data_IF_762291987324
#
_entry.id   IF_762291987324
#
_cell.length_a   1.000
_cell.length_b   1.000
_cell.length_c   1.000
_cell.angle_alpha   90.00
_cell.angle_beta   90.00
_cell.angle_gamma   90.00
#
_symmetry.space_group_name_H-M   'P 1'
#
loop_
_entity.id
_entity.type
_entity.pdbx_description
1 polymer ?
#
# COMPACT_ATOMS: atom_id res chain seq x y z
N UNK A 1 -0.55 -51.12 6.36
CA UNK A 1 -1.41 -49.85 5.69
C UNK A 1 -1.48 -48.97 6.81
N UNK A 2 -0.52 -47.96 6.44
CA UNK A 2 -0.33 -46.90 7.28
C UNK A 2 -0.44 -45.59 6.83
N UNK A 3 -1.38 -44.72 7.52
CA UNK A 3 -2.34 -43.88 6.87
C UNK A 3 -1.17 -42.51 6.78
N UNK A 4 -0.68 -41.94 5.46
CA UNK A 4 -0.07 -40.91 5.36
C UNK A 4 -0.29 -39.24 5.76
N UNK A 5 -1.00 -38.92 6.61
CA UNK A 5 -1.34 -38.05 6.85
C UNK A 5 -0.72 -37.14 8.25
N UNK A 6 -0.28 -38.03 9.12
CA UNK A 6 0.43 -37.68 10.75
C UNK A 6 1.94 -36.88 10.14
N UNK A 7 1.76 -35.76 9.81
CA UNK A 7 3.33 -34.79 9.92
C UNK A 7 2.65 -33.69 10.82
N UNK A 8 3.81 -33.85 12.05
CA UNK A 8 3.77 -33.03 13.47
C UNK A 8 3.80 -31.73 12.54
N UNK A 9 2.27 -30.68 12.97
CA UNK A 9 2.31 -29.50 12.86
C UNK A 9 3.51 -28.70 13.84
N UNK A 10 4.55 -28.14 13.11
CA UNK A 10 5.42 -27.38 13.92
C UNK A 10 5.07 -26.11 14.26
N UNK A 11 4.79 -25.77 15.51
CA UNK A 11 4.58 -24.72 16.48
C UNK A 11 5.13 -23.36 16.01
N UNK A 12 4.71 -22.21 14.48
CA UNK A 12 5.22 -21.14 14.54
C UNK A 12 5.66 -20.76 15.89
N UNK A 13 6.18 -20.37 16.70
CA UNK A 13 6.27 -19.26 17.52
C UNK A 13 5.62 -18.08 17.10
N UNK A 14 4.89 -17.44 18.19
CA UNK A 14 4.56 -16.08 18.24
C UNK A 14 5.53 -15.38 19.02
N UNK A 15 6.33 -14.21 17.59
CA UNK A 15 7.53 -13.62 18.47
C UNK A 15 6.94 -12.98 19.47
N UNK A 16 8.10 -13.12 20.98
CA UNK A 16 7.88 -12.37 21.85
C UNK A 16 7.81 -11.05 22.03
N UNK A 17 8.04 -10.33 20.32
CA UNK A 17 8.64 -9.30 20.69
C UNK A 17 6.98 -8.09 20.11
N UNK A 18 6.17 -8.57 19.46
CA UNK A 18 4.63 -7.95 19.42
C UNK A 18 4.43 -7.48 20.69
N UNK A 19 4.57 -8.26 21.92
CA UNK A 19 3.79 -8.12 23.44
C UNK A 19 4.63 -6.47 23.91
N UNK A 20 5.33 -6.21 23.49
CA UNK A 20 6.39 -4.67 24.27
C UNK A 20 5.83 -3.43 23.97
N UNK A 21 5.83 -3.24 23.28
CA UNK A 21 5.23 -2.04 22.24
C UNK A 21 3.51 -1.38 23.12
N UNK A 22 3.16 -1.63 24.29
CA UNK A 22 1.93 -1.41 24.63
C UNK A 22 1.81 0.05 25.63
N UNK A 23 3.45 0.19 25.65
CA UNK A 23 3.23 1.03 26.85
C UNK A 23 3.79 2.61 26.92
N UNK A 24 4.18 3.56 25.55
CA UNK A 24 4.76 4.43 25.60
C UNK A 24 3.54 5.47 24.36
N UNK A 25 2.62 6.54 25.19
CA UNK A 25 1.98 7.75 24.01
C UNK A 25 1.25 8.06 25.21
N UNK A 26 1.62 9.06 26.05
CA UNK A 26 0.81 9.72 26.60
C UNK A 26 1.77 11.37 26.63
N UNK A 27 1.63 12.25 25.78
CA UNK A 27 2.09 13.44 26.37
C UNK A 27 1.77 14.22 25.03
N UNK A 28 0.22 14.98 24.64
CA UNK A 28 0.50 16.51 23.94
C UNK A 28 0.85 16.78 22.78
N UNK A 29 0.00 17.28 21.89
CA UNK A 29 -0.23 18.03 20.98
C UNK A 29 -1.56 17.36 19.99
N UNK A 30 -2.78 18.57 19.57
CA UNK A 30 -3.55 18.18 18.77
C UNK A 30 -3.55 17.08 17.53
N UNK A 31 -3.97 15.34 17.45
CA UNK A 31 -3.68 15.28 16.44
C UNK A 31 -5.39 14.02 16.39
N UNK A 32 -5.97 13.92 15.46
CA UNK A 32 -7.16 13.20 14.99
C UNK A 32 -6.56 11.55 15.76
N UNK A 33 -7.23 11.19 16.42
CA UNK A 33 -6.94 9.71 17.37
C UNK A 33 -8.49 8.92 17.05
N UNK A 34 -8.65 7.82 16.14
CA UNK A 34 -9.52 6.71 16.53
C UNK A 34 -9.10 6.37 17.91
N UNK A 35 -9.60 6.80 19.32
CA UNK A 35 -9.39 6.23 20.53
C UNK A 35 -10.10 4.14 20.17
N UNK A 36 -9.46 2.97 19.72
CA UNK A 36 -10.14 1.88 20.58
C UNK A 36 -9.40 1.68 21.55
N UNK A 37 -10.64 1.36 22.85
CA UNK A 37 -10.19 1.69 24.04
C UNK A 37 -9.92 0.00 24.33
N UNK A 38 -8.42 -0.27 25.18
CA UNK A 38 -8.22 -1.75 25.58
C UNK A 38 -8.06 -1.32 27.54
N UNK A 39 -8.69 -1.46 28.52
CA UNK A 39 -8.49 -1.42 29.52
C UNK A 39 -7.69 -2.44 30.04
N UNK A 40 -6.14 -2.61 31.25
CA UNK A 40 -5.79 -3.41 32.04
C UNK A 40 -4.92 -2.66 32.69
N UNK A 41 -5.38 -2.61 34.41
CA UNK A 41 -4.64 -2.15 35.62
C UNK A 41 -3.35 -2.54 35.72
N UNK A 42 -2.16 -1.71 36.67
CA UNK A 42 -0.96 -2.16 37.10
C UNK A 42 0.16 -0.89 36.96
N UNK A 43 0.11 -0.88 38.46
CA UNK A 43 1.63 0.06 38.67
C UNK A 43 3.02 -0.64 38.27
N UNK A 44 3.62 0.22 37.89
CA UNK A 44 5.23 0.62 39.12
C UNK A 44 6.34 1.35 38.40
N UNK A 45 6.97 2.24 38.82
CA UNK A 45 7.90 3.20 39.13
C UNK A 45 9.25 2.87 38.19
N UNK A 46 9.63 3.84 38.05
CA UNK A 46 11.30 4.30 37.40
C UNK A 46 12.55 3.40 36.88
N UNK A 47 12.59 4.26 35.71
CA UNK A 47 13.89 4.81 35.21
C UNK A 47 15.40 4.26 35.52
N UNK A 48 15.96 3.99 34.45
CA UNK A 48 17.50 3.94 34.23
C UNK A 48 18.14 3.74 33.28
N UNK A 49 18.64 4.99 32.42
CA UNK A 49 19.20 5.55 31.20
C UNK A 49 21.04 5.53 31.85
N UNK A 50 21.52 4.97 30.81
CA UNK A 50 22.67 5.46 30.21
C UNK A 50 24.21 5.39 30.62
N UNK A 51 25.60 5.71 30.10
CA UNK A 51 25.36 5.65 28.34
C UNK A 51 26.45 4.79 28.01
N UNK A 52 26.85 5.04 26.73
CA UNK A 52 28.46 4.65 26.03
C UNK A 52 28.50 6.25 25.08
N UNK A 53 30.03 6.56 25.14
CA UNK A 53 30.04 7.89 24.35
C UNK A 53 30.91 7.19 23.70
N UNK A 54 30.80 7.80 21.84
CA UNK A 54 32.21 8.42 21.30
C UNK A 54 33.71 7.77 21.04
N UNK A 55 34.20 7.12 20.43
CA UNK A 55 34.96 8.37 19.33
C UNK A 55 35.54 7.75 18.23
N UNK A 56 35.24 8.49 17.20
CA UNK A 56 35.97 8.79 15.88
C UNK A 56 37.57 9.95 15.94
N UNK A 57 38.68 9.69 15.45
CA UNK A 57 39.23 9.51 13.69
C UNK A 57 39.77 9.53 13.32
N UNK A 58 40.50 9.94 12.15
CA UNK A 58 42.04 10.21 11.37
C UNK A 58 42.32 9.34 10.11
N UNK A 59 42.58 9.51 9.29
CA UNK A 59 42.48 10.71 8.47
C UNK A 59 42.82 10.65 6.75
N UNK A 60 43.02 11.55 6.00
CA UNK A 60 44.06 11.59 4.95
C UNK A 60 44.07 10.73 3.65
N UNK A 61 44.06 11.16 2.16
CA UNK A 61 44.28 12.23 1.66
C UNK A 61 45.49 12.35 -0.01
N UNK A 62 44.65 12.51 -0.96
CA UNK A 62 45.44 12.85 -2.61
C UNK A 62 46.05 11.72 -3.24
N UNK A 63 46.26 11.37 -3.98
CA UNK A 63 45.60 12.36 -5.71
C UNK A 63 46.18 11.66 -6.86
N UNK A 64 46.18 12.53 -8.04
CA UNK A 64 45.76 12.43 -9.24
C UNK A 64 46.45 11.81 -9.96
N UNK A 65 46.83 10.95 -10.88
CA UNK A 65 47.82 11.24 -11.64
C UNK A 65 47.18 11.04 -13.46
N UNK A 66 47.31 11.58 -14.68
CA UNK A 66 46.83 11.92 -16.03
C UNK A 66 48.44 11.10 -16.26
N UNK A 67 47.91 10.33 -17.89
CA UNK A 67 48.97 9.76 -18.48
C UNK A 67 48.18 10.15 -19.60
N UNK A 68 48.77 10.59 -21.15
CA UNK A 68 48.42 10.67 -22.18
C UNK A 68 48.16 9.60 -23.35
N UNK A 69 47.29 9.53 -24.02
CA UNK A 69 47.26 8.65 -25.31
C UNK A 69 46.86 9.15 -26.33
N UNK A 70 47.97 8.60 -27.60
CA UNK A 70 47.94 9.69 -28.95
C UNK A 70 46.89 8.84 -29.53
N UNK A 71 46.67 10.17 -30.79
CA UNK A 71 45.91 10.26 -31.90
C UNK A 71 45.92 9.36 -32.98
N UNK A 72 45.26 8.74 -33.34
CA UNK A 72 44.98 7.82 -34.54
C UNK A 72 44.28 8.80 -36.07
N UNK A 73 44.69 8.63 -37.08
CA UNK A 73 44.92 9.34 -38.14
C UNK A 73 43.68 8.31 -38.52
N UNK A 74 41.97 8.78 -39.61
CA UNK A 74 41.82 7.46 -39.99
C UNK A 74 42.26 7.20 -41.33
N UNK A 75 41.74 5.85 -41.82
CA UNK A 75 41.89 5.54 -42.56
C UNK A 75 40.23 5.42 -43.78
N UNK A 76 40.70 5.91 -45.11
CA UNK A 76 39.30 6.15 -45.63
C UNK A 76 38.46 5.26 -46.62
N UNK A 77 36.88 4.75 -46.38
CA UNK A 77 36.93 3.62 -46.84
C UNK A 77 36.03 3.92 -48.28
N UNK A 78 36.13 3.67 -49.36
CA UNK A 78 34.94 4.01 -50.46
C UNK A 78 33.66 3.56 -50.65
N UNK A 79 33.05 4.47 -51.48
CA UNK A 79 31.45 4.34 -51.02
C UNK A 79 30.80 3.38 -51.45
N UNK A 80 29.68 2.98 -51.02
CA UNK A 80 28.68 1.59 -50.64
C UNK A 80 27.69 2.56 -52.15
N UNK A 81 27.81 1.56 -53.07
CA UNK A 81 26.85 1.60 -53.99
C UNK A 81 24.87 2.10 -54.05
N UNK A 82 24.39 2.46 -53.84
CA UNK A 82 22.56 2.70 -54.04
C UNK A 82 22.09 1.16 -53.76
N UNK A 83 21.19 0.85 -52.78
CA UNK A 83 20.01 -0.33 -52.91
C UNK A 83 18.87 0.68 -52.06
N UNK A 84 18.10 0.62 -53.01
CA UNK A 84 16.51 1.28 -52.70
C UNK A 84 15.94 0.09 -51.62
N UNK A 85 16.40 0.61 -50.65
CA UNK A 85 15.58 -0.20 -49.46
C UNK A 85 14.44 0.70 -49.30
N UNK A 86 13.21 -0.47 -49.56
CA UNK A 86 11.86 -0.76 -49.09
C UNK A 86 11.32 0.56 -48.04
N UNK A 87 10.87 1.17 -47.49
CA UNK A 87 10.51 2.36 -47.12
C UNK A 87 9.71 1.46 -45.83
N UNK A 88 10.26 1.52 -44.55
CA UNK A 88 9.74 1.27 -43.73
C UNK A 88 8.77 1.99 -43.03
N UNK A 89 7.27 1.28 -42.95
CA UNK A 89 5.71 1.81 -42.61
C UNK A 89 6.24 2.82 -41.33
N UNK A 90 5.65 3.75 -40.93
CA UNK A 90 5.88 4.83 -40.05
C UNK A 90 5.05 3.40 -38.58
N UNK A 91 5.71 3.79 -37.54
CA UNK A 91 5.50 2.73 -36.34
C UNK A 91 4.07 3.18 -35.65
N UNK A 92 3.26 2.22 -36.05
CA UNK A 92 1.69 2.44 -35.21
C UNK A 92 1.90 3.15 -34.07
N UNK A 93 1.22 4.37 -33.61
CA UNK A 93 1.15 4.74 -32.45
C UNK A 93 1.12 3.74 -30.98
N UNK A 94 1.79 4.11 -30.20
CA UNK A 94 1.24 2.91 -29.36
C UNK A 94 -0.09 3.07 -28.32
N UNK A 95 -0.20 1.63 -28.29
CA UNK A 95 -2.44 1.45 -28.03
C UNK A 95 -2.42 2.37 -27.33
N UNK A 96 -3.53 2.88 -27.34
CA UNK A 96 -4.19 3.47 -26.27
C UNK A 96 -4.74 2.54 -25.34
N UNK A 97 -4.49 2.87 -23.82
CA UNK A 97 -5.44 1.81 -22.47
C UNK A 97 -6.76 1.86 -22.84
N UNK A 98 -7.03 0.64 -22.30
CA UNK A 98 -8.32 0.47 -22.70
C UNK A 98 -9.28 0.36 -21.39
N UNK A 99 -9.41 1.19 -20.95
CA UNK A 99 -10.45 1.44 -19.96
C UNK A 99 -11.61 1.07 -19.13
N UNK A 100 -11.97 0.28 -20.90
CA UNK A 100 -13.06 -0.73 -20.30
C UNK A 100 -12.39 -2.40 -20.51
N UNK A 101 -11.02 -2.63 -20.38
CA UNK A 101 -10.94 -3.96 -19.99
C UNK A 101 -11.37 -4.82 -18.63
N UNK A 102 -11.54 -4.32 -17.79
CA UNK A 102 -12.85 -4.19 -16.40
C UNK A 102 -13.82 -3.68 -16.19
N UNK A 103 -14.90 -4.32 -15.61
CA UNK A 103 -15.69 -3.70 -14.80
C UNK A 103 -15.33 -3.09 -14.03
N UNK A 104 -16.60 -1.72 -13.67
CA UNK A 104 -16.53 -0.83 -12.63
C UNK A 104 -17.34 -1.12 -11.60
N UNK A 105 -18.46 -2.05 -11.73
CA UNK A 105 -19.71 -2.37 -11.00
C UNK A 105 -19.62 -3.36 -10.53
N UNK A 106 -19.50 -4.77 -11.52
CA UNK A 106 -19.09 -5.94 -10.86
C UNK A 106 -18.19 -6.04 -9.94
N UNK A 107 -18.77 -6.59 -8.09
CA UNK A 107 -17.27 -6.75 -7.34
C UNK A 107 -16.61 -7.53 -7.31
N UNK A 108 -17.03 -8.39 -8.54
CA UNK A 108 -15.70 -9.27 -9.08
C UNK A 108 -14.47 -8.67 -9.51
N UNK A 109 -14.53 -7.89 -9.97
CA UNK A 109 -13.87 -7.16 -11.30
C UNK A 109 -12.66 -6.23 -10.12
N UNK A 110 -11.19 -6.67 -10.68
CA UNK A 110 -10.34 -5.78 -9.85
C UNK A 110 -10.28 -4.50 -9.89
N UNK A 111 -11.28 -4.00 -10.77
CA UNK A 111 -11.46 -2.53 -11.03
C UNK A 111 -12.84 -1.94 -10.46
N UNK A 112 -13.21 -2.53 -9.91
CA UNK A 112 -14.57 -2.21 -8.91
C UNK A 112 -14.63 -1.00 -8.27
N UNK A 113 -15.30 0.14 -8.73
CA UNK A 113 -15.01 1.34 -7.87
C UNK A 113 -16.43 1.34 -6.99
N UNK A 114 -15.61 1.35 -5.58
CA UNK A 114 -16.34 1.62 -4.56
C UNK A 114 -15.96 2.63 -3.85
N UNK A 115 -17.19 4.02 -3.69
CA UNK A 115 -17.31 5.05 -2.90
C UNK A 115 -18.49 5.46 -2.14
N UNK A 116 -18.61 6.43 -2.11
CA UNK A 116 -20.01 7.23 -1.46
C UNK A 116 -21.24 6.82 -2.25
N UNK A 117 -20.99 7.00 -3.51
CA UNK A 117 -21.73 7.42 -4.90
C UNK A 117 -21.84 5.73 -5.10
N UNK A 118 -21.15 4.68 -5.29
CA UNK A 118 -21.31 3.44 -5.59
C UNK A 118 -20.83 2.14 -4.29
N UNK A 119 -22.12 1.50 -4.17
CA UNK A 119 -22.28 0.91 -2.77
C UNK A 119 -22.35 -0.25 -3.86
N UNK A 120 -21.81 -1.39 -3.06
CA UNK A 120 -21.30 -2.71 -3.27
C UNK A 120 -23.17 -3.27 -4.14
N UNK A 121 -22.65 -4.21 -5.40
CA UNK A 121 -24.03 -5.09 -5.26
C UNK A 121 -23.57 -6.85 -5.74
N UNK A 122 -24.27 -7.33 -5.12
CA UNK A 122 -25.58 -7.59 -3.83
C UNK A 122 -24.51 -6.14 -2.65
N UNK A 123 -25.05 -5.93 -1.79
CA UNK A 123 -24.43 -4.86 -1.02
C UNK A 123 -23.37 -5.79 0.28
N UNK A 124 -24.16 -6.63 0.55
CA UNK A 124 -23.29 -7.76 1.36
C UNK A 124 -22.31 -8.37 0.75
N UNK A 125 -21.86 -8.48 -0.50
CA UNK A 125 -21.13 -8.73 -1.27
C UNK A 125 -19.95 -9.64 -0.69
N UNK A 126 -19.66 -10.81 -0.60
CA UNK A 126 -18.41 -11.54 -0.09
C UNK A 126 -17.78 -12.33 -1.06
N UNK A 127 -16.02 -11.83 -1.51
CA UNK A 127 -15.59 -12.83 -2.33
C UNK A 127 -15.22 -14.55 -1.78
N UNK A 128 -15.38 -15.11 -3.18
CA UNK A 128 -15.20 -16.76 -3.01
C UNK A 128 -13.84 -17.03 -3.12
N UNK A 129 -13.03 -16.08 -3.28
CA UNK A 129 -11.64 -16.65 -3.40
C UNK A 129 -10.42 -16.06 -2.37
N UNK A 130 -10.94 -15.92 -1.72
CA UNK A 130 -10.47 -15.04 -0.11
C UNK A 130 -9.49 -15.69 0.43
N UNK A 131 -8.03 -15.73 0.92
CA UNK A 131 -6.91 -16.44 1.28
C UNK A 131 -6.25 -15.74 2.33
N UNK A 132 -5.52 -16.67 2.71
CA UNK A 132 -4.73 -15.80 3.95
C UNK A 132 -3.25 -15.40 3.64
N UNK A 133 -3.24 -13.93 4.02
CA UNK A 133 -1.64 -13.18 3.33
C UNK A 133 -0.49 -13.67 4.54
N UNK A 134 0.18 -14.35 3.97
CA UNK A 134 1.74 -14.85 4.70
C UNK A 134 2.72 -13.59 5.14
N UNK A 135 2.31 -12.47 6.11
CA UNK A 135 2.85 -11.50 5.87
C UNK A 135 2.69 -11.33 7.35
N UNK A 136 3.76 -10.08 7.75
CA UNK A 136 3.87 -9.58 9.39
C UNK A 136 2.42 -9.06 9.51
N UNK A 137 1.30 -9.28 10.72
CA UNK A 137 0.58 -8.48 10.37
C UNK A 137 0.06 -8.15 12.35
N UNK A 138 -1.28 -7.60 12.34
CA UNK A 138 -2.19 -7.30 13.66
C UNK A 138 -2.87 -8.10 13.94
N UNK A 139 -4.09 -8.26 12.68
CA UNK A 139 -5.08 -9.59 12.84
C UNK A 139 -4.83 -10.11 11.31
N UNK A 140 -5.39 -11.36 11.15
CA UNK A 140 -5.21 -12.54 10.18
C UNK A 140 -5.68 -11.71 8.88
N UNK A 141 -4.91 -11.34 8.06
CA UNK A 141 -5.16 -10.67 7.16
C UNK A 141 -5.61 -11.65 5.85
N UNK A 142 -7.01 -11.37 5.10
CA UNK A 142 -7.28 -12.20 3.99
C UNK A 142 -7.00 -10.77 3.02
N UNK A 143 -7.09 -11.29 1.72
CA UNK A 143 -7.24 -10.72 0.09
C UNK A 143 -7.04 -12.01 -0.49
N UNK A 144 -7.70 -11.35 -1.99
CA UNK A 144 -8.47 -11.94 -3.06
C UNK A 144 -6.73 -12.71 -3.47
N UNK A 145 -6.60 -13.71 -4.09
CA UNK A 145 -5.48 -14.22 -4.83
C UNK A 145 -4.62 -13.71 -5.34
N UNK A 146 -4.91 -12.86 -6.44
CA UNK A 146 -3.82 -12.04 -7.29
C UNK A 146 -3.32 -10.52 -5.86
N UNK A 147 -4.24 -10.35 -5.24
CA UNK A 147 -3.57 -9.02 -4.26
C UNK A 147 -3.15 -9.70 -2.84
N UNK A 148 -2.95 -11.00 -3.04
CA UNK A 148 -2.02 -11.90 -2.10
C UNK A 148 -0.73 -11.94 -2.49
N UNK A 149 -0.64 -12.19 -3.98
CA UNK A 149 0.54 -12.69 -4.35
C UNK A 149 1.36 -11.10 -4.52
N UNK A 150 0.35 -10.34 -4.95
CA UNK A 150 1.18 -8.65 -5.67
C UNK A 150 1.82 -8.02 -3.76
N UNK A 151 0.94 -8.38 -2.66
CA UNK A 151 1.78 -7.70 -1.27
C UNK A 151 2.46 -8.62 -0.36
N UNK A 152 2.41 -10.18 -1.24
CA UNK A 152 3.66 -10.62 -0.34
C UNK A 152 5.44 -10.26 -1.32
N UNK A 153 4.86 -9.91 -2.61
CA UNK A 153 6.05 -9.21 -3.41
C UNK A 153 5.90 -7.99 -2.97
N UNK A 154 5.69 -7.18 -2.85
CA UNK A 154 5.48 -6.08 -1.82
C UNK A 154 6.35 -5.90 -0.91
N UNK A 155 5.86 -6.50 -0.16
CA UNK A 155 6.79 -6.40 1.31
C UNK A 155 8.16 -7.23 1.71
N UNK A 156 8.30 -8.33 0.51
CA UNK A 156 9.46 -9.01 0.22
C UNK A 156 10.49 -7.54 -0.15
N UNK A 157 9.69 -7.09 -1.07
CA UNK A 157 10.72 -6.07 -1.68
C UNK A 157 11.23 -4.57 -1.06
N UNK A 158 9.81 -4.40 -0.51
CA UNK A 158 10.28 -3.28 0.90
C UNK A 158 11.27 -3.71 1.83
N UNK A 159 11.93 -5.09 1.90
CA UNK A 159 12.71 -5.33 3.11
C UNK A 159 13.92 -5.62 1.99
N UNK A 160 14.04 -6.39 0.83
CA UNK A 160 15.37 -6.28 0.42
C UNK A 160 16.17 -5.58 -0.17
N UNK A 161 14.98 -4.33 -0.92
CA UNK A 161 15.01 -2.94 -1.04
C UNK A 161 15.81 -1.79 -0.30
N UNK A 162 15.35 -1.59 0.47
CA UNK A 162 14.83 -0.94 1.55
C UNK A 162 15.24 -0.64 2.79
N UNK A 163 15.29 -2.45 3.17
CA UNK A 163 15.40 -2.88 4.60
C UNK A 163 14.19 -2.46 5.28
N UNK A 164 13.47 -1.70 5.00
CA UNK A 164 11.95 -1.54 5.69
C UNK A 164 11.25 -3.11 6.33
N UNK A 165 10.48 -3.06 7.17
CA UNK A 165 9.57 -4.08 7.31
C UNK A 165 8.34 -3.67 7.59
N UNK A 166 7.13 -3.83 6.78
CA UNK A 166 5.88 -3.76 6.85
C UNK A 166 4.97 -4.40 7.66
N UNK A 167 3.84 -4.59 8.02
CA UNK A 167 2.92 -4.93 8.77
C UNK A 167 1.50 -4.71 7.98
N UNK A 168 0.64 -5.85 7.72
CA UNK A 168 -1.05 -5.73 7.56
C UNK A 168 -1.64 -4.89 8.97
N UNK A 169 -2.41 -4.05 9.04
CA UNK A 169 -3.34 -3.37 10.12
C UNK A 169 -5.10 -4.28 9.69
N UNK A 170 -5.32 -4.19 8.35
CA UNK A 170 -6.43 -4.35 8.28
C UNK A 170 -6.71 -4.53 6.70
N UNK A 171 -7.39 -5.87 6.60
CA UNK A 171 -7.43 -6.17 4.72
C UNK A 171 -9.16 -7.01 4.70
N UNK A 172 -9.35 -7.61 4.29
CA UNK A 172 -10.92 -7.72 3.92
C UNK A 172 -11.81 -8.08 5.17
N UNK A 173 -12.73 -7.26 5.41
CA UNK A 173 -13.31 -6.73 6.14
C UNK A 173 -15.45 -7.15 5.60
N UNK A 174 -15.77 -8.01 6.35
CA UNK A 174 -17.39 -8.51 5.86
C UNK A 174 -18.47 -7.19 5.93
N UNK A 175 -19.57 -7.35 5.56
CA UNK A 175 -20.54 -6.24 5.52
C UNK A 175 -20.71 -6.31 6.56
N UNK A 176 -20.69 -7.05 7.50
CA UNK A 176 -21.83 -6.94 8.91
C UNK A 176 -20.66 -6.76 9.69
N UNK A 177 -19.29 -6.47 9.55
CA UNK A 177 -18.79 -6.14 10.45
C UNK A 177 -18.00 -4.69 10.14
N UNK A 178 -18.83 -4.37 9.07
CA UNK A 178 -18.50 -2.87 8.52
C UNK A 178 -19.64 -2.47 8.99
N UNK A 179 -20.94 -2.72 9.24
CA UNK A 179 -22.29 -2.70 9.96
C UNK A 179 -21.78 -1.94 11.33
N UNK A 180 -20.98 -3.21 12.29
CA UNK A 180 -20.47 -2.56 13.42
C UNK A 180 -19.83 -1.17 13.40
N UNK A 181 -18.56 -1.54 12.94
CA UNK A 181 -17.32 -0.02 12.84
C UNK A 181 -17.95 1.16 12.57
N UNK A 182 -19.17 0.92 11.43
CA UNK A 182 -19.61 2.81 11.31
C UNK A 182 -20.44 3.05 12.65
N UNK A 183 -20.89 1.80 12.61
CA UNK A 183 -22.26 1.96 14.34
C UNK A 183 -21.68 2.53 15.07
N UNK A 184 -20.27 2.02 15.71
CA UNK A 184 -19.39 2.36 16.93
C UNK A 184 -18.78 3.78 16.51
N UNK A 185 -18.46 4.29 15.54
CA UNK A 185 -17.70 5.53 14.66
C UNK A 185 -18.56 6.57 15.55
N UNK A 186 -19.82 6.40 14.84
CA UNK A 186 -21.46 6.96 14.52
C UNK A 186 -21.19 7.67 16.32
N UNK A 187 -21.55 6.65 17.14
CA UNK A 187 -21.86 6.33 18.31
C UNK A 187 -20.68 7.32 19.52
N UNK A 188 -19.87 7.26 18.76
CA UNK A 188 -18.53 7.63 19.76
C UNK A 188 -18.08 9.24 19.29
N UNK A 189 -18.68 9.55 17.85
CA UNK A 189 -18.40 10.76 17.11
C UNK A 189 -19.17 11.87 16.55
N UNK A 190 -20.48 10.70 16.15
CA UNK A 190 -21.52 11.75 15.30
C UNK A 190 -21.01 11.08 13.71
N UNK A 191 -22.20 11.27 13.57
CA UNK A 191 -22.76 10.19 12.09
C UNK A 191 -21.88 11.48 10.87
N UNK A 192 -21.68 12.74 11.32
CA UNK A 192 -21.24 13.67 9.83
C UNK A 192 -19.35 13.46 10.12
N UNK A 193 -19.19 13.25 11.09
CA UNK A 193 -17.31 13.03 11.90
C UNK A 193 -17.31 11.53 11.18
N UNK A 194 -18.15 10.33 11.28
CA UNK A 194 -18.20 9.04 10.68
C UNK A 194 -17.70 8.92 9.35
N UNK A 195 -18.77 9.19 8.47
CA UNK A 195 -18.94 9.55 7.43
C UNK A 195 -17.62 10.15 6.97
N UNK A 196 -16.51 11.19 7.47
CA UNK A 196 -14.99 11.33 6.83
C UNK A 196 -14.35 10.52 6.27
N UNK A 197 -14.33 9.47 7.12
CA UNK A 197 -12.93 8.41 6.98
C UNK A 197 -13.73 6.93 7.06
N UNK A 198 -15.13 6.76 7.76
CA UNK A 198 -15.58 5.33 8.13
C UNK A 198 -16.64 5.38 6.92
N UNK A 199 -16.44 4.52 5.76
CA UNK A 199 -17.16 4.04 4.99
C UNK A 199 -18.72 3.29 5.44
N UNK A 200 -19.65 3.66 4.97
CA UNK A 200 -21.11 2.97 5.41
C UNK A 200 -20.89 1.56 4.88
N UNK A 201 -21.62 0.69 5.82
CA UNK A 201 -21.40 -0.77 4.96
C UNK A 201 -22.16 -0.40 3.51
N UNK A 202 -21.46 -1.38 3.00
CA UNK A 202 -21.69 -1.80 1.27
C UNK A 202 -20.75 -0.76 0.84
N UNK A 203 -19.91 0.26 1.31
CA UNK A 203 -19.26 1.50 0.65
C UNK A 203 -18.02 1.08 0.74
N UNK A 204 -17.83 0.58 1.33
CA UNK A 204 -16.16 -0.09 2.37
C UNK A 204 -15.33 -0.84 1.10
N UNK A 205 -14.36 -0.29 0.38
CA UNK A 205 -13.41 -1.14 -0.53
C UNK A 205 -12.82 -2.46 0.58
N UNK A 206 -12.25 -2.62 1.63
CA UNK A 206 -12.03 -3.79 2.38
C UNK A 206 -13.03 -4.93 2.12
N UNK A 207 -14.55 -4.71 1.69
CA UNK A 207 -15.49 -5.62 1.80
C UNK A 207 -14.66 -6.50 0.06
N UNK A 208 -14.32 -6.02 -0.80
CA UNK A 208 -13.68 -6.27 -2.28
C UNK A 208 -12.92 -7.41 -2.03
N UNK A 209 -12.72 -6.93 -1.01
CA UNK A 209 -10.92 -8.07 -0.64
C UNK A 209 -9.78 -8.35 -1.59
N UNK A 210 -9.85 -6.31 -2.12
CA UNK A 210 -8.70 -6.22 -2.81
C UNK A 210 -7.86 -4.82 -1.94
N UNK A 211 -8.40 -4.26 -0.72
CA UNK A 211 -7.87 -3.62 -0.27
C UNK A 211 -6.86 -4.18 0.92
N UNK A 212 -6.00 -3.36 1.33
CA UNK A 212 -4.91 -3.44 2.80
C UNK A 212 -5.13 -2.15 3.45
N UNK A 213 -5.05 -1.99 4.36
CA UNK A 213 -4.07 -1.14 5.35
C UNK A 213 -2.76 -1.40 5.61
N UNK A 214 -1.99 -0.70 5.56
CA UNK A 214 -0.33 -1.08 5.50
C UNK A 214 0.25 -0.27 6.33
N UNK A 215 1.41 -0.64 7.26
CA UNK A 215 1.75 0.44 8.02
C UNK A 215 3.37 -0.46 8.43
N UNK A 216 3.75 0.34 9.23
CA UNK A 216 5.08 -0.02 9.69
C UNK A 216 5.21 -1.29 10.64
N UNK A 217 6.20 -2.41 10.49
CA UNK A 217 5.76 -3.69 11.70
C UNK A 217 6.11 -3.37 12.77
N UNK A 218 6.82 -2.40 13.41
CA UNK A 218 7.34 -1.78 14.46
C UNK A 218 5.61 -1.15 15.29
N UNK A 219 4.69 -0.56 14.36
CA UNK A 219 3.55 -0.17 14.46
C UNK A 219 3.94 1.72 14.97
N UNK A 220 5.03 2.02 13.92
CA UNK A 220 5.16 3.56 14.49
C UNK A 220 4.48 4.25 13.45
N UNK A 221 3.18 5.43 13.93
CA UNK A 221 2.60 5.60 13.36
C UNK A 221 1.19 4.79 12.34
N UNK A 222 0.77 3.92 13.41
CA UNK A 222 -0.07 3.35 12.77
C UNK A 222 -0.77 3.78 12.19
N UNK A 223 -2.03 3.20 11.09
CA UNK A 223 -3.06 4.04 11.06
C UNK A 223 -3.38 5.37 11.62
N UNK A 224 -2.79 6.21 10.93
CA UNK A 224 -2.57 7.80 11.02
C UNK A 224 -1.46 8.57 9.94
N UNK A 225 -1.98 9.95 10.06
CA UNK A 225 -1.32 10.76 8.70
C UNK A 225 0.11 10.97 9.07
N UNK A 226 0.48 10.86 9.95
CA UNK A 226 2.35 11.07 10.37
C UNK A 226 2.57 9.25 9.82
N UNK A 227 2.20 8.28 9.06
CA UNK A 227 2.85 7.55 8.54
C UNK A 227 3.29 7.73 7.24
N UNK A 228 2.34 8.69 6.66
CA UNK A 228 3.07 9.31 5.15
C UNK A 228 4.70 10.06 5.80
N UNK A 229 4.98 10.31 6.74
CA UNK A 229 6.46 10.98 6.69
C UNK A 229 7.29 9.59 7.53
N UNK A 230 6.93 8.34 7.49
CA UNK A 230 7.74 7.24 7.79
C UNK A 230 8.30 6.95 6.93
N UNK A 231 9.67 6.07 6.85
CA UNK A 231 10.80 5.66 5.81
C UNK A 231 9.72 4.89 5.02
N UNK A 232 8.74 4.01 5.57
CA UNK A 232 7.82 3.00 4.78
C UNK A 232 6.65 3.57 4.60
N UNK A 233 5.85 4.53 4.83
CA UNK A 233 5.45 5.24 4.38
C UNK A 233 5.42 6.00 2.85
N UNK A 234 6.77 6.69 2.71
CA UNK A 234 7.54 7.23 1.56
C UNK A 234 7.60 6.05 0.50
N UNK A 235 8.28 5.54 1.22
CA UNK A 235 8.38 3.85 0.32
C UNK A 235 7.10 3.21 -0.24
N UNK A 236 6.06 2.77 0.13
CA UNK A 236 5.02 2.91 -0.51
C UNK A 236 4.20 3.73 -1.38
N UNK A 237 4.36 5.28 -0.71
CA UNK A 237 3.86 6.01 -1.81
C UNK A 237 4.88 5.95 -3.36
N UNK A 238 5.66 5.82 -3.22
CA UNK A 238 6.75 5.51 -4.12
C UNK A 238 6.90 4.48 -5.32
N UNK A 239 6.37 3.46 -4.75
CA UNK A 239 7.10 2.29 -4.81
C UNK A 239 5.49 1.12 -5.00
N UNK A 240 4.65 1.36 -4.82
CA UNK A 240 3.05 0.49 -4.44
C UNK A 240 2.61 0.47 -5.64
N UNK A 241 2.39 1.03 -6.70
CA UNK A 241 2.05 1.20 -8.04
C UNK A 241 3.14 -0.21 -8.89
N UNK A 242 4.47 -0.32 -8.30
CA UNK A 242 5.09 -1.43 -9.46
C UNK A 242 4.26 -3.00 -9.21
N UNK A 243 3.84 -3.17 -8.23
CA UNK A 243 2.87 -4.32 -7.22
C UNK A 243 1.71 -4.03 -7.99
N UNK A 244 0.93 -3.62 -8.63
CA UNK A 244 -0.52 -3.07 -8.58
C UNK A 244 -1.22 -2.47 -7.53
N UNK A 245 -0.87 -1.70 -6.60
CA UNK A 245 -1.70 -0.90 -5.65
C UNK A 245 -1.10 0.48 -5.80
N UNK A 246 -2.63 1.05 -5.92
CA UNK A 246 -2.53 1.99 -5.54
C UNK A 246 -3.04 3.06 -3.64
N UNK A 247 -2.53 3.62 -3.09
CA UNK A 247 -2.65 4.83 -2.65
C UNK A 247 -3.98 5.25 -2.68
N UNK A 248 -5.46 5.05 -2.10
CA UNK A 248 -6.55 5.10 -2.56
C UNK A 248 -7.04 6.54 -2.04
N UNK A 249 -6.73 7.06 -1.34
CA UNK A 249 -6.86 8.62 -0.31
C UNK A 249 -5.95 9.52 -0.39
N UNK A 250 -5.31 9.92 -1.33
CA UNK A 250 -4.65 11.36 -1.24
C UNK A 250 -4.65 12.55 -0.81
N UNK A 251 -4.20 13.05 -0.17
CA UNK A 251 -4.29 14.35 0.77
C UNK A 251 -5.50 15.13 -0.07
N UNK A 252 -4.61 15.82 -1.09
CA UNK A 252 -5.14 16.49 -2.07
C UNK A 252 -6.46 15.97 -2.95
N UNK A 253 -7.27 15.08 -3.05
CA UNK A 253 -8.27 14.35 -3.78
C UNK A 253 -9.16 14.44 -2.23
N UNK A 254 -9.61 14.58 -1.35
CA UNK A 254 -10.76 14.94 -0.65
C UNK A 254 -12.28 14.68 -1.47
N UNK A 255 -12.23 15.94 -2.15
CA UNK A 255 -12.97 16.89 -3.02
C UNK A 255 -13.35 15.56 -3.77
N UNK A 256 -12.50 14.97 -4.07
CA UNK A 256 -12.97 13.87 -5.61
C UNK A 256 -13.35 12.52 -4.90
N UNK A 257 -12.52 11.94 -3.65
CA UNK A 257 -13.06 10.61 -3.25
C UNK A 257 -13.52 10.28 -2.07
N UNK A 258 -13.90 11.61 -1.29
CA UNK A 258 -14.55 12.04 -0.38
C UNK A 258 -14.24 11.63 0.74
N UNK A 259 -13.18 11.16 0.78
CA UNK A 259 -12.40 10.20 2.41
C UNK A 259 -11.43 11.12 2.87
N UNK A 260 -10.80 11.23 3.75
CA UNK A 260 -9.68 12.17 4.79
C UNK A 260 -8.06 11.68 4.04
N UNK A 261 -7.16 11.86 4.36
CA UNK A 261 -6.21 11.89 3.78
C UNK A 261 -5.55 9.87 4.83
N UNK A 262 -5.39 9.35 3.98
CA UNK A 262 -5.09 7.84 4.80
C UNK A 262 -3.85 6.90 4.09
N UNK A 263 -2.81 7.54 4.12
CA UNK A 263 -1.33 7.19 3.56
C UNK A 263 -0.98 5.30 4.23
N UNK A 264 -2.59 4.88 4.79
CA UNK A 264 -2.23 3.48 5.06
C UNK A 264 -3.02 2.71 3.97
N UNK A 265 -4.07 3.33 3.74
CA UNK A 265 -5.13 2.62 2.57
C UNK A 265 -4.48 2.31 0.82
N UNK A 266 -4.18 1.16 1.26
CA UNK A 266 -3.26 0.30 -0.63
C UNK A 266 -4.68 -0.33 -1.35
N UNK A 267 -5.04 0.23 -2.40
CA UNK A 267 -6.21 -0.83 -2.98
C UNK A 267 -5.41 -1.45 -4.28
N UNK A 268 -5.56 -2.45 -4.17
CA UNK A 268 -4.94 -3.31 -5.82
C UNK A 268 -6.09 -3.31 -7.11
N UNK A 269 -5.56 -3.03 -8.02
CA UNK A 269 -5.92 -2.34 -9.57
C UNK A 269 -5.10 -3.09 -10.51
N UNK A 270 -4.33 -4.16 -10.01
CA UNK A 270 -3.49 -4.78 -11.10
C UNK A 270 -2.88 -4.01 -11.82
N UNK A 271 -1.26 -4.44 -12.05
CA UNK A 271 -0.19 -4.17 -12.65
C UNK A 271 -0.52 -2.94 -13.58
N UNK A 272 -0.91 -3.17 -14.68
CA UNK A 272 -1.16 -2.57 -15.68
C UNK A 272 -1.82 -1.28 -15.49
N UNK A 273 -2.85 -1.04 -14.87
CA UNK A 273 -3.58 -0.22 -14.40
C UNK A 273 -2.80 0.62 -13.58
N UNK A 274 -1.92 0.21 -12.37
CA UNK A 274 -1.29 0.90 -11.62
C UNK A 274 -0.07 1.64 -12.40
N UNK A 275 0.39 1.27 -13.31
CA UNK A 275 1.72 1.29 -14.18
C UNK A 275 0.82 2.97 -15.25
N UNK A 276 -0.05 2.65 -15.70
CA UNK A 276 -0.71 3.73 -16.68
C UNK A 276 -1.27 4.42 -15.77
N UNK A 277 -1.70 4.60 -14.35
CA UNK A 277 -2.08 5.73 -13.82
C UNK A 277 -0.91 6.28 -13.00
N UNK A 278 -0.19 5.84 -12.64
CA UNK A 278 1.60 6.36 -12.26
C UNK A 278 2.01 6.89 -13.72
N UNK A 279 2.25 6.44 -14.73
CA UNK A 279 2.93 7.39 -16.09
C UNK A 279 2.30 8.44 -16.57
N UNK A 280 0.82 8.15 -15.78
CA UNK A 280 -0.34 9.37 -16.46
C UNK A 280 -0.21 10.52 -15.36
N UNK A 281 0.06 10.52 -14.19
CA UNK A 281 0.02 11.40 -12.91
C UNK A 281 -1.44 11.38 -12.50
N UNK A 282 -2.36 10.30 -12.97
CA UNK A 282 -3.75 10.61 -12.01
C UNK A 282 -3.62 9.61 -10.72
N UNK A 283 -4.31 10.15 -9.68
CA UNK A 283 -3.73 9.31 -8.25
C UNK A 283 -5.27 9.01 -7.99
N UNK A 284 -6.39 9.08 -8.95
CA UNK A 284 -7.90 8.56 -8.07
C UNK A 284 -8.51 7.61 -9.14
N UNK A 285 -9.34 6.70 -8.82
CA UNK A 285 -10.18 6.03 -9.81
C UNK A 285 -11.26 6.48 -9.98
N UNK A 286 -11.93 7.36 -9.35
CA UNK A 286 -13.11 8.36 -10.22
C UNK A 286 -12.17 9.43 -11.41
N UNK A 287 -11.35 9.93 -11.16
CA UNK A 287 -10.62 10.83 -11.94
C UNK A 287 -10.31 9.58 -13.13
N UNK A 288 -9.34 8.98 -12.67
CA UNK A 288 -9.16 7.85 -14.06
C UNK A 288 -10.28 7.45 -15.09
N UNK A 289 -11.18 7.17 -14.20
CA UNK A 289 -12.48 6.11 -15.31
C UNK A 289 -13.14 7.29 -15.46
N UNK A 290 -13.11 8.94 -15.07
CA UNK A 290 -14.00 9.85 -15.75
C UNK A 290 -15.39 9.73 -14.58
N UNK A 291 -15.45 8.88 -13.67
CA UNK A 291 -16.69 9.11 -12.55
C UNK A 291 -16.95 10.31 -12.22
N UNK A 292 -18.10 10.75 -11.42
CA UNK A 292 -18.56 11.75 -10.78
C UNK A 292 -17.75 11.61 -9.15
N UNK A 293 -17.30 13.07 -9.11
CA UNK A 293 -16.45 13.11 -7.58
C UNK A 293 -18.08 12.40 -6.68
N UNK A 294 -17.22 11.60 -4.94
CA UNK A 294 -18.23 11.47 -4.43
C UNK A 294 -17.72 11.44 -3.02
N UNK A 295 -17.75 13.19 -2.89
CA UNK A 295 -17.74 13.90 -1.33
C UNK A 295 -18.37 13.66 -0.33
N UNK A 296 -19.64 13.27 -0.81
CA UNK A 296 -20.57 12.93 0.10
C UNK A 296 -21.32 11.55 -0.56
N UNK A 297 -22.15 11.45 0.77
CA UNK A 297 -23.38 10.05 0.38
C UNK A 297 -24.64 11.01 -0.48
#
# INVERSE_FOLDING_TARGET
MSNPFDAPRKSRRISRRVRRNRTIALSGGGIVAIIMLGILIGNLSTSGSAPVAVSTPSDGATAAAEAVVATRTPIPIPPASGSDAPAVPPAAAPARFDKRAHSLDDPTSPWVVVNKRRALSPVDYTPSDLVVVDVAHTWEPRLRTDATRAVVEMFAAAKAEAGLSLASNSAYRAYSTQVEVYAEDVAANGGAYADTSTARPGHSEHQTGWTMDIGAADGNCSLNTCFADTAEGQWLRDTAWRFGFLLRYPADKVDVTGFAFEPWHYRYIGSELAEEMHNTGVTTLEEFFELPAAPTY
#
